data_IF_353522646165
#
_entry.id   IF_353522646165
#
_cell.length_a   1.000
_cell.length_b   1.000
_cell.length_c   1.000
_cell.angle_alpha   90.00
_cell.angle_beta   90.00
_cell.angle_gamma   90.00
#
_symmetry.space_group_name_H-M   'P 1'
#
loop_
_entity.id
_entity.type
_entity.pdbx_description
1 polymer ?
#
# COMPACT_ATOMS: atom_id res chain seq x y z
N UNK A 1 37.14 -33.94 22.02
CA UNK A 1 36.29 -32.35 22.04
C UNK A 1 35.84 -32.87 20.70
N UNK A 2 34.67 -33.45 20.74
CA UNK A 2 34.05 -33.65 19.03
C UNK A 2 33.13 -32.19 18.48
N UNK A 3 33.60 -31.45 17.42
CA UNK A 3 32.89 -30.37 17.19
C UNK A 3 31.52 -30.72 16.41
N UNK A 4 31.02 -30.95 16.97
CA UNK A 4 29.20 -30.87 16.35
C UNK A 4 29.33 -29.81 15.23
N UNK A 5 29.45 -30.02 13.47
CA UNK A 5 29.05 -29.21 12.54
C UNK A 5 27.15 -29.60 12.16
N UNK A 6 26.61 -28.43 12.87
CA UNK A 6 25.09 -28.69 12.85
C UNK A 6 24.69 -28.13 11.71
N UNK A 7 25.15 -29.38 10.78
CA UNK A 7 24.10 -29.33 9.14
C UNK A 7 22.87 -28.41 10.03
N UNK A 8 22.87 -27.26 9.32
CA UNK A 8 21.33 -26.79 8.80
C UNK A 8 20.33 -27.30 7.80
N UNK A 9 19.60 -28.41 8.38
CA UNK A 9 18.95 -28.60 7.51
C UNK A 9 17.80 -27.54 7.06
N UNK A 10 17.67 -26.97 5.85
CA UNK A 10 16.87 -25.47 4.98
C UNK A 10 15.78 -27.05 5.06
N UNK A 11 14.63 -26.28 6.00
CA UNK A 11 13.39 -26.31 6.12
C UNK A 11 12.88 -27.06 4.74
N UNK A 12 12.46 -28.12 3.95
CA UNK A 12 12.12 -27.87 3.02
C UNK A 12 10.55 -27.16 2.56
N UNK A 13 10.32 -26.45 1.93
CA UNK A 13 9.06 -25.91 1.72
C UNK A 13 8.27 -26.90 0.94
N UNK A 14 6.71 -26.27 1.98
CA UNK A 14 5.77 -27.23 1.81
C UNK A 14 4.89 -26.56 0.62
N UNK A 15 5.53 -26.44 -0.84
CA UNK A 15 4.78 -26.21 -1.98
C UNK A 15 5.23 -27.48 -2.96
N UNK A 16 4.14 -27.52 -4.23
CA UNK A 16 4.24 -29.05 -4.55
C UNK A 16 5.17 -28.18 -6.33
N UNK A 17 6.21 -29.69 -6.15
CA UNK A 17 7.44 -30.01 -7.24
C UNK A 17 6.75 -28.81 -8.80
N UNK A 18 5.62 -28.39 -8.82
CA UNK A 18 4.82 -28.36 -10.49
C UNK A 18 5.48 -26.70 -10.91
N UNK A 19 6.08 -26.22 -10.01
CA UNK A 19 6.82 -24.82 -10.36
C UNK A 19 8.16 -24.51 -10.99
N UNK A 20 9.02 -25.89 -10.31
CA UNK A 20 10.18 -25.90 -10.37
C UNK A 20 10.67 -26.21 -11.83
N UNK A 21 10.89 -24.61 -12.35
CA UNK A 21 10.95 -24.81 -14.27
C UNK A 21 9.88 -24.47 -15.25
N UNK A 22 9.11 -23.73 -14.97
CA UNK A 22 8.55 -22.60 -15.52
C UNK A 22 9.26 -21.16 -15.44
N UNK A 23 9.60 -20.87 -16.88
CA UNK A 23 10.07 -19.77 -16.99
C UNK A 23 9.94 -18.43 -16.34
N UNK A 24 10.50 -17.67 -15.56
CA UNK A 24 10.02 -15.89 -14.99
C UNK A 24 9.24 -16.54 -13.73
N UNK A 25 9.07 -17.86 -13.26
CA UNK A 25 8.53 -17.78 -12.19
C UNK A 25 8.59 -17.50 -10.68
N UNK A 26 8.00 -17.57 -10.32
CA UNK A 26 7.98 -17.52 -8.71
C UNK A 26 9.36 -18.53 -8.29
N UNK A 27 10.20 -18.52 -7.47
CA UNK A 27 10.56 -19.67 -6.99
C UNK A 27 11.34 -19.46 -5.62
N UNK A 28 11.24 -20.78 -4.73
CA UNK A 28 11.99 -21.06 -3.57
C UNK A 28 13.36 -20.57 -3.69
N UNK A 29 14.16 -20.56 -4.25
CA UNK A 29 15.58 -19.89 -4.30
C UNK A 29 15.52 -18.15 -4.22
N UNK A 30 14.60 -17.47 -5.47
CA UNK A 30 14.49 -16.13 -4.94
C UNK A 30 13.96 -15.78 -3.85
N UNK A 31 12.98 -16.28 -2.64
CA UNK A 31 12.29 -16.23 -1.93
C UNK A 31 13.64 -16.40 -0.90
N UNK A 32 14.47 -17.21 -0.93
CA UNK A 32 15.28 -16.84 0.01
C UNK A 32 16.80 -16.25 0.13
N UNK A 33 16.68 -16.11 -1.19
CA UNK A 33 17.68 -14.81 -1.68
C UNK A 33 17.18 -13.37 -0.57
N UNK A 34 15.89 -13.33 -1.48
CA UNK A 34 15.06 -11.86 -0.82
C UNK A 34 14.29 -12.23 0.88
N UNK A 35 15.05 -13.29 1.68
CA UNK A 35 13.98 -13.24 2.80
C UNK A 35 13.80 -11.91 3.67
N UNK A 36 14.84 -11.19 3.82
CA UNK A 36 14.93 -10.24 4.97
C UNK A 36 14.10 -9.19 4.28
N UNK A 37 14.05 -9.24 3.08
CA UNK A 37 12.91 -8.06 2.35
C UNK A 37 11.32 -8.51 2.87
N UNK A 38 11.38 -9.68 1.96
CA UNK A 38 10.27 -10.68 2.02
C UNK A 38 9.51 -10.96 3.64
N UNK A 39 10.45 -10.71 4.61
CA UNK A 39 10.37 -10.63 6.07
C UNK A 39 9.62 -9.18 7.06
N UNK A 40 10.48 -8.10 6.76
CA UNK A 40 9.87 -6.70 6.70
C UNK A 40 8.82 -6.90 5.55
N UNK A 41 8.42 -7.24 4.62
CA UNK A 41 7.34 -6.88 4.09
C UNK A 41 6.25 -7.13 5.02
N UNK A 42 6.10 -8.21 5.53
CA UNK A 42 5.09 -9.26 6.41
C UNK A 42 4.69 -8.44 7.42
N UNK A 43 5.86 -7.88 8.12
CA UNK A 43 6.11 -7.56 9.51
C UNK A 43 5.49 -5.68 9.70
N UNK A 44 5.55 -5.25 8.06
CA UNK A 44 5.27 -4.02 7.96
C UNK A 44 3.72 -3.99 7.39
N UNK A 45 3.35 -5.15 6.93
CA UNK A 45 1.81 -4.83 6.37
C UNK A 45 0.69 -4.57 6.70
N UNK A 46 0.28 -3.46 6.43
CA UNK A 46 -0.95 -2.36 6.56
C UNK A 46 -0.58 -1.51 8.20
N UNK A 47 1.11 -1.46 8.40
CA UNK A 47 1.49 -0.81 9.10
C UNK A 47 1.81 0.59 8.67
N UNK A 48 1.56 1.79 9.57
CA UNK A 48 2.41 2.94 9.10
C UNK A 48 4.12 2.87 8.46
N UNK A 49 4.46 2.64 9.82
CA UNK A 49 6.08 2.65 10.03
C UNK A 49 6.70 1.99 8.37
N UNK A 50 6.23 0.85 8.56
CA UNK A 50 7.29 -0.35 8.11
C UNK A 50 6.80 0.07 6.69
N UNK A 51 5.92 1.20 6.13
CA UNK A 51 5.95 1.17 5.01
C UNK A 51 6.22 2.51 4.92
N UNK A 52 6.61 3.38 5.69
CA UNK A 52 7.48 4.41 5.53
C UNK A 52 8.61 4.38 5.02
N UNK A 53 9.17 3.28 5.95
CA UNK A 53 10.91 2.85 5.96
C UNK A 53 11.23 2.16 4.84
N UNK A 54 10.00 1.34 4.10
CA UNK A 54 9.92 0.83 2.90
C UNK A 54 9.42 1.20 1.95
N UNK A 55 9.35 2.48 1.72
CA UNK A 55 8.68 3.49 0.78
C UNK A 55 8.35 3.02 -0.32
N UNK A 56 8.96 2.22 -1.12
CA UNK A 56 8.70 1.45 -2.23
C UNK A 56 7.90 0.79 -2.79
N UNK A 57 7.86 -0.23 -1.86
CA UNK A 57 7.00 -1.50 -1.46
C UNK A 57 6.91 -2.60 -3.07
N UNK A 58 6.87 -3.76 -2.95
CA UNK A 58 7.40 -4.87 -3.86
C UNK A 58 6.14 -5.76 -3.86
N UNK A 59 4.99 -5.27 -3.24
CA UNK A 59 4.17 -6.42 -2.60
C UNK A 59 2.69 -6.02 -3.07
N UNK A 60 1.99 -7.13 -2.94
CA UNK A 60 0.65 -6.92 -3.20
C UNK A 60 -0.05 -8.12 -2.37
N UNK A 61 -1.18 -7.74 -1.90
CA UNK A 61 -1.98 -8.64 -0.92
C UNK A 61 -3.25 -8.50 -1.21
N UNK A 62 -4.20 -9.65 -1.38
CA UNK A 62 -5.37 -9.93 -0.89
C UNK A 62 -6.07 -9.47 0.56
N UNK A 63 -7.02 -8.95 0.67
CA UNK A 63 -7.12 -8.24 1.62
C UNK A 63 -8.93 -8.10 1.77
N UNK A 64 -9.34 -8.72 2.74
CA UNK A 64 -10.59 -8.49 3.05
C UNK A 64 -11.20 -7.29 4.01
N UNK A 65 -12.10 -6.66 3.76
CA UNK A 65 -12.59 -5.27 4.36
C UNK A 65 -13.58 -5.95 5.38
N UNK A 66 -13.77 -5.64 6.23
CA UNK A 66 -14.56 -6.08 7.29
C UNK A 66 -16.01 -5.42 6.77
N UNK A 67 -17.15 -6.09 7.12
CA UNK A 67 -18.74 -5.22 7.02
C UNK A 67 -18.38 -4.35 8.08
N UNK A 68 -19.47 -3.42 8.11
CA UNK A 68 -19.63 -2.29 9.10
C UNK A 68 -18.56 -1.86 9.49
N UNK A 69 -17.68 -1.83 8.46
CA UNK A 69 -16.33 -0.62 8.47
C UNK A 69 -16.54 0.75 8.04
N UNK A 70 -16.26 1.64 9.15
CA UNK A 70 -16.46 3.23 8.63
C UNK A 70 -15.77 3.71 7.33
N UNK A 71 -16.03 4.52 6.61
CA UNK A 71 -15.06 5.27 5.37
C UNK A 71 -15.33 6.51 5.33
N UNK A 72 -14.05 7.47 5.35
CA UNK A 72 -15.17 8.99 5.19
C UNK A 72 -14.92 9.56 3.92
N UNK A 73 -15.51 10.45 2.87
CA UNK A 73 -15.33 10.97 2.09
C UNK A 73 -14.97 12.32 1.84
N UNK A 74 -14.26 13.44 1.71
CA UNK A 74 -14.26 14.81 1.40
C UNK A 74 -14.47 14.99 -0.07
N UNK A 75 -15.19 16.12 -0.39
CA UNK A 75 -15.79 15.93 -1.56
C UNK A 75 -16.90 17.82 -1.71
N UNK A 76 -16.62 18.12 -3.07
CA UNK A 76 -17.42 19.34 -3.06
C UNK A 76 -19.05 19.02 -3.53
N UNK A 77 -19.58 17.84 -3.08
CA UNK A 77 -20.77 17.72 -3.62
C UNK A 77 -21.49 16.78 -2.33
N UNK A 78 -22.82 16.86 -1.98
CA UNK A 78 -23.52 16.46 -0.89
C UNK A 78 -23.75 14.64 -1.77
N UNK A 79 -24.17 14.62 -2.58
CA UNK A 79 -24.57 13.67 -3.13
C UNK A 79 -23.32 12.35 -2.96
N UNK A 80 -24.44 10.91 -2.81
CA UNK A 80 -23.48 9.34 -2.71
C UNK A 80 -22.42 9.54 -3.98
N UNK A 81 -21.24 8.89 -3.69
CA UNK A 81 -20.51 8.98 -4.67
C UNK A 81 -20.74 7.63 -5.06
N UNK A 82 -20.50 7.26 -6.81
CA UNK A 82 -21.27 5.91 -7.69
C UNK A 82 -20.04 5.39 -8.07
N UNK A 83 -19.19 6.54 -8.19
CA UNK A 83 -17.92 6.10 -9.23
C UNK A 83 -16.41 5.68 -8.69
N UNK A 84 -15.42 5.29 -9.33
CA UNK A 84 -14.47 5.09 -8.62
C UNK A 84 -13.54 6.75 -7.61
N UNK A 85 -13.52 5.98 -6.47
CA UNK A 85 -13.15 7.42 -6.05
C UNK A 85 -12.90 6.90 -4.75
N UNK A 86 -11.75 7.67 -3.94
CA UNK A 86 -10.94 7.79 -2.65
C UNK A 86 -11.88 7.82 -1.29
N UNK A 87 -11.29 7.41 -0.40
CA UNK A 87 -12.61 6.80 0.79
C UNK A 87 -10.56 6.76 1.84
N UNK A 88 -10.88 7.18 3.34
CA UNK A 88 -9.94 7.02 4.16
C UNK A 88 -10.71 6.52 5.43
N UNK A 89 -10.16 5.75 6.06
CA UNK A 89 -10.37 4.80 7.50
C UNK A 89 -10.55 6.29 8.60
N UNK A 90 -10.21 7.69 7.97
CA UNK A 90 -10.34 8.58 9.58
C UNK A 90 -10.96 9.68 8.50
N UNK A 91 -11.52 10.84 9.62
CA UNK A 91 -12.11 11.72 8.96
C UNK A 91 -11.16 12.81 8.32
N UNK A 92 -10.01 13.07 9.36
CA UNK A 92 -8.70 14.06 8.78
C UNK A 92 -8.16 13.62 7.62
N UNK A 93 -8.31 12.26 7.10
CA UNK A 93 -7.66 12.03 5.87
C UNK A 93 -8.35 12.10 4.86
N UNK A 94 -9.74 11.72 4.78
CA UNK A 94 -10.66 12.11 3.94
C UNK A 94 -10.68 13.84 3.97
N UNK A 95 -10.50 14.54 4.77
CA UNK A 95 -10.21 16.32 4.48
C UNK A 95 -9.16 16.32 3.38
N UNK A 96 -8.67 16.02 3.22
CA UNK A 96 -7.68 16.41 2.63
C UNK A 96 -8.35 16.36 1.05
N UNK A 97 -9.26 15.32 0.59
CA UNK A 97 -9.67 15.33 -0.72
C UNK A 97 -10.51 16.23 -1.27
N UNK A 98 -10.55 17.15 0.29
CA UNK A 98 -11.47 19.05 -0.55
C UNK A 98 -10.15 19.15 -1.10
N UNK A 99 -9.19 19.19 -1.29
CA UNK A 99 -8.15 19.72 -1.94
C UNK A 99 -8.11 19.03 -3.28
N UNK A 100 -8.32 18.39 -3.32
CA UNK A 100 -8.29 17.59 -5.32
C UNK A 100 -9.94 18.45 -5.62
N UNK A 101 -10.98 18.51 -5.51
CA UNK A 101 -12.01 19.33 -6.24
C UNK A 101 -12.19 20.65 -5.30
N UNK A 102 -11.38 21.58 -5.42
CA UNK A 102 -12.01 22.74 -6.57
C UNK A 102 -11.21 22.68 -8.02
N UNK A 103 -11.93 22.66 -9.12
CA UNK A 103 -11.27 22.17 -10.45
C UNK A 103 -10.53 23.72 -10.60
N UNK A 104 -9.59 23.80 -10.29
CA UNK A 104 -8.53 25.13 -10.87
C UNK A 104 -7.96 24.23 -12.16
N UNK A 105 -8.97 25.31 -13.18
CA UNK A 105 -9.30 25.29 -14.71
C UNK A 105 -8.29 26.21 -15.33
N UNK A 106 -6.79 26.04 -14.69
CA UNK A 106 -5.84 26.91 -15.18
C UNK A 106 -4.68 26.28 -15.15
N UNK A 107 -3.99 26.39 -16.76
CA UNK A 107 -2.72 25.26 -17.11
C UNK A 107 -1.92 25.58 -16.51
N UNK A 108 -1.68 25.76 -15.07
CA UNK A 108 -0.46 25.59 -14.20
C UNK A 108 -0.43 24.49 -13.27
N UNK A 109 0.50 23.55 -12.93
CA UNK A 109 0.81 22.28 -12.34
C UNK A 109 -0.41 22.35 -10.98
N UNK A 110 -1.20 21.64 -10.98
CA UNK A 110 -1.67 20.83 -9.57
C UNK A 110 -0.89 20.85 -8.56
N UNK A 111 -0.20 21.98 -7.65
CA UNK A 111 0.44 21.59 -6.36
C UNK A 111 -0.27 20.84 -5.47
N UNK A 112 -0.25 19.49 -5.22
CA UNK A 112 -0.65 18.91 -3.89
C UNK A 112 -0.21 19.72 -2.40
N UNK A 113 -0.72 20.20 -1.26
CA UNK A 113 -0.53 20.98 -0.34
C UNK A 113 0.33 22.40 0.26
N UNK A 114 0.65 23.10 -1.23
CA UNK A 114 1.56 24.32 -1.46
C UNK A 114 0.79 25.41 -1.96
N UNK A 115 -0.16 25.21 -3.18
CA UNK A 115 -0.53 26.57 -3.82
C UNK A 115 -1.70 26.61 -4.17
N UNK A 116 -2.96 26.25 -3.53
CA UNK A 116 -4.03 27.17 -3.52
C UNK A 116 -4.21 28.40 -3.00
N UNK A 117 -4.28 29.28 -4.38
CA UNK A 117 -4.84 30.54 -4.08
C UNK A 117 -6.17 30.34 -2.85
N UNK A 118 -6.44 31.77 -2.16
CA UNK A 118 -7.74 31.82 -1.71
C UNK A 118 -9.01 31.08 -2.35
N UNK A 119 -9.50 30.33 -1.53
CA UNK A 119 -10.84 29.88 -2.17
C UNK A 119 -11.54 28.94 -1.15
N UNK A 120 -12.97 29.79 -0.79
CA UNK A 120 -13.94 29.50 -0.14
C UNK A 120 -15.08 29.38 -1.04
N UNK A 121 -15.10 27.58 -0.59
CA UNK A 121 -16.55 26.70 -0.87
C UNK A 121 -16.70 25.52 -0.09
N UNK A 122 -18.14 25.41 0.01
CA UNK A 122 -18.67 24.59 0.41
C UNK A 122 -17.83 23.37 0.39
N UNK A 123 -17.43 22.55 1.43
CA UNK A 123 -17.19 20.96 1.08
C UNK A 123 -18.36 20.02 2.45
N UNK A 124 -17.90 19.08 1.95
CA UNK A 124 -19.09 17.91 2.26
C UNK A 124 -18.36 16.51 2.63
N UNK A 125 -18.17 16.65 3.87
CA UNK A 125 -17.71 15.35 5.07
C UNK A 125 -18.91 14.10 4.72
N UNK A 126 -18.72 13.44 4.00
CA UNK A 126 -19.62 12.20 3.91
C UNK A 126 -18.74 10.70 4.47
N UNK A 127 -19.76 10.42 5.56
CA UNK A 127 -19.71 8.92 6.05
C UNK A 127 -20.34 8.00 5.36
N UNK A 128 -19.67 7.02 4.89
CA UNK A 128 -19.98 5.53 4.66
C UNK A 128 -19.97 4.72 5.43
N UNK A 129 -20.57 3.20 5.80
CA UNK A 129 -19.97 2.06 5.73
C UNK A 129 -19.98 0.94 4.74
N UNK A 130 -19.70 0.06 4.85
CA UNK A 130 -19.64 -1.24 3.99
C UNK A 130 -20.72 -1.60 4.52
N UNK A 131 -21.26 -1.96 3.68
CA UNK A 131 -23.07 -3.32 3.92
C UNK A 131 -22.57 -4.61 3.97
N UNK A 132 -21.14 -5.39 3.41
CA UNK A 132 -20.82 -6.70 3.45
C UNK A 132 -19.17 -6.61 3.50
N UNK A 133 -18.54 -7.88 4.11
CA UNK A 133 -17.12 -7.85 3.92
C UNK A 133 -16.90 -7.45 1.98
N UNK A 134 -15.50 -6.16 1.95
CA UNK A 134 -15.20 -6.39 0.62
C UNK A 134 -14.34 -7.48 0.49
N UNK A 135 -14.25 -8.71 -0.33
CA UNK A 135 -13.29 -9.72 -0.51
C UNK A 135 -12.17 -9.69 -0.49
N UNK A 136 -12.76 -8.95 -2.29
CA UNK A 136 -11.87 -8.86 -3.11
C UNK A 136 -11.01 -7.31 -3.62
N UNK A 137 -10.05 -7.03 -2.52
CA UNK A 137 -9.45 -5.76 -2.40
C UNK A 137 -7.80 -6.27 -2.37
N UNK A 138 -7.68 -5.29 -3.52
CA UNK A 138 -5.84 -5.26 -3.22
C UNK A 138 -5.30 -4.38 -2.50
N UNK A 139 -4.01 -4.99 -1.60
CA UNK A 139 -3.16 -3.78 -0.94
C UNK A 139 -2.21 -3.53 -1.25
N UNK A 140 -1.43 -2.58 -1.64
CA UNK A 140 -0.28 -2.27 -2.28
C UNK A 140 0.64 -1.79 -1.34
N UNK A 141 1.70 -2.47 -0.64
CA UNK A 141 2.95 -2.16 0.44
C UNK A 141 3.72 -1.25 -0.09
N UNK A 142 4.21 -0.86 1.01
CA UNK A 142 5.12 0.80 0.65
C UNK A 142 3.89 2.06 0.86
N UNK A 143 4.83 3.22 0.88
CA UNK A 143 4.14 4.42 0.50
C UNK A 143 3.49 4.43 -1.11
N UNK A 144 2.99 3.61 -1.66
CA UNK A 144 2.16 3.11 -2.48
C UNK A 144 1.01 3.92 -3.45
N UNK A 145 0.67 5.34 -2.43
CA UNK A 145 0.25 6.26 -2.91
C UNK A 145 1.04 7.73 -2.36
N UNK A 146 2.02 7.82 -2.53
CA UNK A 146 3.28 8.66 -2.67
C UNK A 146 3.67 8.97 -3.92
N UNK A 147 3.41 9.97 -4.34
CA UNK A 147 3.39 10.61 -6.22
C UNK A 147 4.95 11.25 -6.21
N UNK A 148 5.67 10.06 -6.39
CA UNK A 148 7.46 10.60 -6.35
C UNK A 148 8.07 9.97 -7.33
N UNK A 149 9.27 10.16 -8.09
CA UNK A 149 10.00 9.75 -8.76
C UNK A 149 10.95 8.41 -7.96
N UNK A 150 10.51 8.20 -6.62
CA UNK A 150 11.90 7.41 -5.73
C UNK A 150 11.27 6.03 -5.99
N UNK A 151 10.27 5.55 -6.51
CA UNK A 151 9.65 3.82 -6.73
C UNK A 151 8.32 3.77 -6.25
N UNK A 152 8.14 4.31 -5.53
CA UNK A 152 6.71 4.09 -4.68
C UNK A 152 5.51 3.96 -5.50
N UNK A 153 5.63 4.15 -6.67
CA UNK A 153 4.46 3.49 -7.87
C UNK A 153 4.61 2.64 -8.94
N UNK A 154 5.79 2.03 -8.80
CA UNK A 154 6.95 1.03 -9.65
C UNK A 154 5.92 -0.22 -9.08
N UNK A 155 5.17 -0.74 -8.49
CA UNK A 155 3.94 -2.20 -8.67
C UNK A 155 2.67 -1.67 -9.61
N UNK A 156 2.65 -0.12 -8.99
CA UNK A 156 1.01 -0.02 -9.99
C UNK A 156 1.80 0.60 -11.70
N UNK A 157 2.43 1.08 -11.79
CA UNK A 157 2.48 2.00 -12.74
C UNK A 157 3.68 0.93 -13.79
N UNK A 158 4.72 0.00 -13.61
CA UNK A 158 5.13 -0.79 -14.29
C UNK A 158 4.77 -1.94 -14.10
N UNK A 159 4.76 -2.82 -12.84
CA UNK A 159 3.92 -4.10 -13.32
C UNK A 159 2.74 -4.28 -13.35
N UNK A 160 1.64 -3.52 -13.00
CA UNK A 160 -0.04 -3.46 -13.41
C UNK A 160 -0.41 -2.77 -14.69
N UNK A 161 0.11 -1.73 -14.97
CA UNK A 161 -0.10 -0.91 -15.63
C UNK A 161 1.05 -1.48 -17.37
N UNK A 162 1.81 -1.49 -17.01
CA UNK A 162 3.53 -1.64 -18.10
C UNK A 162 3.22 -0.44 -18.57
N UNK A 163 3.78 0.58 -17.67
CA UNK A 163 4.49 1.81 -17.97
C UNK A 163 3.47 2.14 -19.28
N UNK A 164 2.14 2.09 -19.92
CA UNK A 164 1.22 2.07 -20.25
C UNK A 164 0.57 3.46 -21.06
N UNK A 165 1.66 4.85 -20.27
CA UNK A 165 1.04 5.82 -21.11
C UNK A 165 0.95 6.98 -20.11
N UNK A 166 0.96 6.84 -18.67
CA UNK A 166 1.04 8.03 -17.65
C UNK A 166 2.17 8.95 -17.71
N UNK A 167 3.16 9.10 -18.63
CA UNK A 167 4.58 9.78 -19.25
C UNK A 167 4.46 11.40 -19.31
N UNK A 168 2.50 11.59 -19.29
CA UNK A 168 2.76 13.51 -19.48
C UNK A 168 2.30 14.09 -18.30
N UNK A 169 2.20 13.66 -17.23
CA UNK A 169 2.07 14.53 -16.19
C UNK A 169 2.73 13.00 -14.62
N UNK A 170 4.24 13.26 -14.11
CA UNK A 170 4.70 12.71 -13.45
C UNK A 170 3.78 13.07 -11.73
N UNK A 171 3.09 11.78 -11.49
CA UNK A 171 2.59 11.55 -10.59
C UNK A 171 1.29 12.49 -9.59
N UNK A 172 0.13 12.82 -11.05
CA UNK A 172 -1.02 13.63 -10.50
C UNK A 172 -2.28 12.73 -11.23
N UNK A 173 -2.16 11.72 -11.49
CA UNK A 173 -3.19 10.88 -12.36
C UNK A 173 -3.89 10.16 -11.35
N UNK A 174 -3.77 9.91 -10.07
CA UNK A 174 -4.07 8.87 -9.26
C UNK A 174 -5.60 8.08 -9.45
N UNK A 175 -6.77 9.12 -9.51
CA UNK A 175 -7.80 8.77 -10.48
C UNK A 175 -8.04 7.38 -11.43
N UNK A 176 -7.07 8.02 -12.44
CA UNK A 176 -7.12 7.55 -13.78
C UNK A 176 -6.15 6.23 -13.82
N UNK A 177 -5.05 6.34 -12.81
CA UNK A 177 -4.43 4.87 -12.27
C UNK A 177 -5.41 3.72 -11.52
N UNK A 178 -5.97 4.38 -10.58
CA UNK A 178 -6.69 3.97 -9.64
C UNK A 178 -7.82 2.96 -10.94
N UNK A 179 -8.43 3.74 -11.96
CA UNK A 179 -9.40 3.60 -13.39
C UNK A 179 -9.12 2.16 -13.83
N UNK A 180 -7.73 2.87 -14.44
CA UNK A 180 -7.26 1.47 -15.46
C UNK A 180 -6.76 0.40 -14.82
N UNK A 181 -6.28 0.39 -12.95
CA UNK A 181 -6.42 -0.78 -12.41
C UNK A 181 -7.51 -1.47 -12.55
N UNK A 182 -8.43 -1.01 -12.14
CA UNK A 182 -10.15 -1.73 -11.88
C UNK A 182 -10.64 -2.01 -12.87
N UNK A 183 -9.94 -1.59 -14.15
CA UNK A 183 -10.47 -2.13 -15.76
C UNK A 183 -9.48 -3.48 -15.70
N UNK A 184 -8.35 -3.36 -15.66
CA UNK A 184 -7.51 -4.54 -15.75
C UNK A 184 -8.17 -5.83 -14.71
N UNK A 185 -8.34 -5.37 -13.64
CA UNK A 185 -9.25 -6.28 -12.50
C UNK A 185 -10.08 -5.95 -12.05
N UNK A 186 -11.29 -6.09 -13.31
CA UNK A 186 -12.89 -5.84 -13.06
C UNK A 186 -13.76 -6.47 -11.98
N UNK A 187 -13.18 -7.67 -11.05
CA UNK A 187 -13.60 -8.30 -10.15
C UNK A 187 -13.25 -8.05 -9.05
N UNK A 188 -12.30 -6.70 -8.88
CA UNK A 188 -11.96 -6.01 -7.61
C UNK A 188 -12.80 -5.09 -7.48
N UNK A 189 -12.92 -5.09 -5.66
CA UNK A 189 -13.80 -4.14 -5.05
C UNK A 189 -13.13 -2.98 -4.95
N UNK A 190 -11.52 -2.89 -4.57
CA UNK A 190 -10.91 -1.51 -4.40
C UNK A 190 -9.38 -2.25 -4.69
N UNK A 191 -8.66 -0.80 -3.87
CA UNK A 191 -7.39 -0.63 -3.86
C UNK A 191 -7.03 0.15 -2.53
N UNK A 192 -6.50 -0.99 -1.70
CA UNK A 192 -5.77 -0.29 -0.36
C UNK A 192 -4.52 0.49 -0.38
N UNK A 193 -3.88 1.63 -0.07
CA UNK A 193 -2.34 1.92 -0.59
C UNK A 193 -2.23 3.16 0.35
N UNK A 194 -0.97 3.56 1.03
CA UNK A 194 -0.56 4.69 1.74
C UNK A 194 0.79 5.53 1.14
N UNK A 195 0.14 6.80 1.93
CA UNK A 195 0.84 7.79 1.88
C UNK A 195 1.29 8.16 3.29
N UNK A 196 1.02 9.18 3.59
CA UNK A 196 0.87 9.57 5.27
C UNK A 196 -0.25 8.63 6.12
N UNK A 197 -1.55 8.58 5.63
CA UNK A 197 -2.17 6.85 6.07
C UNK A 197 -2.71 6.35 4.80
N UNK A 198 -3.46 5.23 5.39
CA UNK A 198 -4.16 4.48 4.23
C UNK A 198 -5.34 5.18 3.91
N UNK A 199 -5.19 4.68 2.60
CA UNK A 199 -6.12 5.22 1.51
C UNK A 199 -7.27 3.67 0.84
N UNK A 200 -8.37 3.59 0.83
CA UNK A 200 -9.22 2.64 0.00
C UNK A 200 -9.89 3.49 -1.46
N UNK A 201 -9.32 2.88 -2.49
CA UNK A 201 -10.20 3.32 -3.74
C UNK A 201 -11.07 1.98 -3.84
N UNK A 202 -12.23 2.68 -4.38
CA UNK A 202 -13.54 1.44 -4.33
C UNK A 202 -13.67 1.84 -6.41
N UNK A 203 -13.68 0.75 -6.63
CA UNK A 203 -13.73 0.30 -8.46
C UNK A 203 -15.24 0.74 -8.40
N UNK A 204 -16.30 0.40 -7.39
CA UNK A 204 -17.50 0.84 -7.85
C UNK A 204 -18.29 1.42 -6.50
N UNK A 205 -18.31 2.52 -5.35
CA UNK A 205 -18.64 2.83 -4.55
C UNK A 205 -20.37 2.31 -4.43
N UNK A 206 -21.29 2.38 -5.47
CA UNK A 206 -22.53 2.64 -5.88
C UNK A 206 -23.21 1.09 -4.96
N UNK A 207 -22.27 0.08 -5.10
CA UNK A 207 -22.62 -1.87 -5.20
C UNK A 207 -21.93 -1.50 -2.93
N UNK A 208 -21.28 -1.20 -2.63
CA UNK A 208 -20.43 -1.79 -1.80
C UNK A 208 -20.70 -1.04 -0.42
N UNK A 209 -21.06 0.52 -0.31
CA UNK A 209 -20.70 1.34 0.57
C UNK A 209 -22.33 2.16 0.85
N UNK A 210 -23.14 1.95 2.21
CA UNK A 210 -24.36 2.80 2.16
C UNK A 210 -23.67 4.34 2.86
N UNK A 211 -24.54 5.58 2.64
CA UNK A 211 -24.07 6.10 2.95
C UNK A 211 -25.01 6.51 4.53
N UNK A 212 -24.15 6.83 5.77
CA UNK A 212 -24.81 7.43 6.59
C UNK A 212 -25.13 8.67 7.24
N UNK A 213 -24.20 9.76 6.90
CA UNK A 213 -24.53 10.94 6.86
C UNK A 213 -23.48 11.42 6.23
N UNK A 214 -24.28 13.05 6.10
CA UNK A 214 -23.49 14.41 5.26
C UNK A 214 -23.20 15.63 5.65
N UNK A 215 -21.69 15.98 6.09
CA UNK A 215 -22.11 17.13 7.03
C UNK A 215 -21.59 18.24 5.76
N UNK A 216 -21.71 19.14 6.01
CA UNK A 216 -21.09 20.90 5.42
C UNK A 216 -20.04 21.04 6.50
N UNK A 217 -19.06 20.92 5.37
CA UNK A 217 -17.61 21.74 6.10
C UNK A 217 -17.16 22.70 5.28
N UNK A 218 -17.34 23.95 5.82
CA UNK A 218 -16.61 25.15 5.19
C UNK A 218 -15.39 24.67 5.02
N UNK A 219 -15.00 25.05 3.51
CA UNK A 219 -13.24 25.48 3.50
C UNK A 219 -13.07 26.57 3.32
N UNK A 220 -11.57 26.90 4.69
CA UNK A 220 -11.18 28.33 4.18
C UNK A 220 -9.48 27.87 3.74
N UNK A 221 -9.43 28.19 2.49
CA UNK A 221 -7.98 27.69 2.11
C UNK A 221 -7.12 28.80 1.92
N UNK A 222 -6.52 29.26 3.16
CA UNK A 222 -5.79 30.19 3.63
C UNK A 222 -3.95 30.11 3.60
N UNK A 223 -2.69 30.48 2.73
CA UNK A 223 -1.66 29.78 2.58
C UNK A 223 -1.04 30.20 3.67
N UNK A 224 -1.58 31.38 4.49
CA UNK A 224 -0.48 31.77 5.79
C UNK A 224 -1.21 32.27 7.10
N UNK A 225 -2.34 30.79 7.29
CA UNK A 225 -2.99 31.19 8.93
C UNK A 225 -2.58 30.41 9.70
N UNK A 226 -2.93 30.30 10.58
CA UNK A 226 -2.46 29.84 11.96
C UNK A 226 -3.20 28.17 11.76
N UNK A 227 -4.72 28.27 11.34
CA UNK A 227 -5.45 27.11 10.90
C UNK A 227 -4.66 25.74 9.74
N UNK A 228 -4.17 26.53 8.92
CA UNK A 228 -3.39 25.49 7.77
C UNK A 228 -2.36 24.80 8.72
N UNK A 229 -1.80 25.52 9.69
CA UNK A 229 -0.93 24.22 10.97
C UNK A 229 -1.36 23.74 11.49
N UNK A 230 -2.85 23.72 11.91
CA UNK A 230 -3.81 22.76 13.02
C UNK A 230 -3.95 21.54 12.01
N UNK A 231 -4.64 22.40 10.71
CA UNK A 231 -5.65 21.28 9.67
C UNK A 231 -4.08 20.39 9.70
N UNK A 232 -2.82 20.43 9.29
CA UNK A 232 -1.51 19.36 8.75
C UNK A 232 -1.42 19.10 10.33
N UNK A 233 -1.55 19.90 11.42
CA UNK A 233 -0.94 19.09 12.97
C UNK A 233 -2.42 17.93 13.09
N UNK A 234 -3.40 17.93 12.95
CA UNK A 234 -4.63 17.14 12.98
C UNK A 234 -4.31 16.17 11.93
N UNK A 235 -4.65 16.25 10.72
CA UNK A 235 -3.99 15.49 9.61
C UNK A 235 -2.64 14.37 9.79
N UNK A 236 -1.69 14.93 10.25
CA UNK A 236 -0.96 13.67 10.90
C UNK A 236 -0.98 13.34 12.54
N UNK A 237 -1.80 13.58 13.16
CA UNK A 237 -2.49 13.13 14.36
C UNK A 237 -3.24 12.09 14.11
N UNK A 238 -3.84 12.52 13.01
CA UNK A 238 -5.40 11.00 12.46
C UNK A 238 -5.10 9.68 12.42
N UNK A 239 -3.71 10.59 11.21
CA UNK A 239 -3.24 9.24 10.37
C UNK A 239 -2.34 8.33 11.56
N UNK A 240 -1.38 9.10 12.19
CA UNK A 240 -0.31 8.65 13.10
C UNK A 240 -1.13 7.84 14.54
N UNK A 241 -2.72 7.85 14.61
CA UNK A 241 -2.92 6.86 15.70
C UNK A 241 -3.24 5.22 15.13
N UNK A 242 -3.14 5.28 14.09
CA UNK A 242 -2.62 3.90 13.22
C UNK A 242 -1.42 3.39 12.57
N UNK A 243 -0.02 4.33 13.45
CA UNK A 243 1.18 3.41 13.39
C UNK A 243 1.27 1.87 13.26
N UNK A 244 1.01 1.25 14.15
CA UNK A 244 0.47 0.10 14.29
C UNK A 244 -0.41 -0.40 13.60
N UNK A 245 -1.18 -0.26 12.53
CA UNK A 245 -2.27 -0.72 12.22
C UNK A 245 -3.68 0.10 11.55
N UNK A 246 -4.00 -0.24 10.56
CA UNK A 246 -5.54 0.13 10.30
C UNK A 246 -6.55 -0.36 11.74
N UNK A 247 -6.11 -1.30 12.27
CA UNK A 247 -7.37 -1.99 13.42
C UNK A 247 -7.50 -2.87 13.00
N UNK A 248 -6.98 -4.30 13.87
CA UNK A 248 -7.28 -5.62 13.56
C UNK A 248 -8.45 -6.07 12.86
N UNK A 249 -9.36 -5.42 13.24
CA UNK A 249 -10.57 -5.70 13.19
C UNK A 249 -11.25 -5.62 11.62
N UNK A 250 -10.65 -4.09 11.36
CA UNK A 250 -11.31 -3.62 9.68
C UNK A 250 -10.38 -4.28 8.22
N UNK A 251 -9.90 -4.74 8.49
CA UNK A 251 -9.11 -5.34 7.45
C UNK A 251 -7.83 -6.35 7.30
N UNK A 252 -8.35 -7.77 6.96
CA UNK A 252 -7.44 -8.73 7.37
C UNK A 252 -6.60 -9.30 6.08
N UNK A 253 -5.14 -9.34 6.22
CA UNK A 253 -4.93 -9.58 5.36
C UNK A 253 -4.53 -11.49 4.94
N UNK A 254 -4.74 -11.38 3.40
CA UNK A 254 -4.20 -12.62 3.51
C UNK A 254 -2.72 -12.78 2.97
N UNK A 255 -1.75 -13.30 3.66
CA UNK A 255 -0.39 -13.54 3.54
C UNK A 255 -0.29 -14.89 2.95
N UNK A 256 -0.98 -15.67 2.78
CA UNK A 256 -0.82 -16.64 2.28
C UNK A 256 -0.81 -16.53 0.64
N UNK A 257 -1.72 -15.67 0.40
CA UNK A 257 -2.11 -15.00 -0.99
C UNK A 257 -1.00 -13.95 -1.75
N UNK A 258 -0.55 -13.86 -0.90
CA UNK A 258 0.59 -12.54 -1.14
C UNK A 258 1.59 -12.90 -2.29
N UNK A 259 1.66 -11.58 -2.98
CA UNK A 259 2.67 -11.74 -4.55
C UNK A 259 3.24 -11.02 -4.53
N UNK A 260 4.76 -10.93 -4.42
CA UNK A 260 5.90 -10.03 -4.21
C UNK A 260 6.34 -10.13 -5.37
N UNK A 261 7.49 -8.93 -6.01
CA UNK A 261 8.34 -9.35 -6.96
C UNK A 261 9.81 -9.88 -6.17
N UNK A 262 10.07 -10.14 -5.10
CA UNK A 262 10.90 -10.87 -4.33
C UNK A 262 10.84 -12.17 -4.76
N UNK A 263 9.75 -12.71 -5.02
CA UNK A 263 9.92 -14.26 -5.30
C UNK A 263 10.04 -14.61 -6.95
N UNK A 264 10.12 -13.45 -7.77
CA UNK A 264 10.34 -13.84 -9.01
C UNK A 264 11.93 -13.46 -9.07
N UNK A 265 12.77 -13.75 -10.42
CA UNK A 265 13.91 -13.98 -10.74
C UNK A 265 14.25 -12.22 -11.57
N UNK A 266 13.97 -11.16 -10.43
CA UNK A 266 13.94 -10.23 -10.82
C UNK A 266 15.25 -9.17 -10.55
N UNK A 267 15.56 -8.30 -11.52
CA UNK A 267 16.87 -7.41 -10.98
C UNK A 267 16.16 -6.51 -10.26
N UNK A 268 16.16 -6.10 -8.77
CA UNK A 268 15.45 -5.12 -8.35
C UNK A 268 16.25 -4.18 -7.82
N UNK A 269 17.38 -4.40 -8.33
CA UNK A 269 18.70 -3.35 -7.85
C UNK A 269 18.46 -1.29 -8.11
N UNK A 270 18.35 -0.87 -7.08
CA UNK A 270 17.80 0.76 -7.61
C UNK A 270 19.02 1.19 -8.37
N UNK A 271 18.89 1.99 -9.32
CA UNK A 271 20.18 2.53 -10.38
C UNK A 271 20.75 3.45 -9.47
N UNK A 272 20.24 4.40 -8.14
CA UNK A 272 20.75 5.03 -7.42
C UNK A 272 21.50 4.43 -5.96
N UNK A 273 22.90 4.57 -6.30
CA UNK A 273 23.25 3.72 -5.09
C UNK A 273 23.19 3.67 -3.72
N UNK A 274 23.03 4.90 -3.49
CA UNK A 274 23.23 5.63 -2.37
C UNK A 274 21.83 5.60 -1.60
N UNK A 275 20.81 4.74 -2.69
CA UNK A 275 19.31 3.81 -1.78
C UNK A 275 19.51 2.97 -2.42
N UNK A 276 20.69 1.69 -2.46
CA UNK A 276 20.41 0.48 -2.59
C UNK A 276 19.39 -0.66 -1.86
N UNK A 277 19.42 0.00 -0.53
CA UNK A 277 18.13 -0.45 0.24
C UNK A 277 17.04 -0.03 0.15
N UNK A 278 16.69 0.82 -0.94
CA UNK A 278 15.24 0.61 -1.23
C UNK A 278 14.88 0.22 -2.78
N UNK A 279 14.13 -1.31 -3.17
CA UNK A 279 14.37 -1.60 -4.68
C UNK A 279 13.39 -1.10 -5.51
N UNK A 280 14.03 -1.29 -6.62
CA UNK A 280 13.35 -0.56 -8.09
C UNK A 280 12.71 -1.92 -9.17
N UNK A 281 11.78 -1.99 -9.93
CA UNK A 281 11.58 -2.61 -11.24
C UNK A 281 12.08 -2.00 -12.14
N UNK A 282 13.02 -2.59 -12.59
CA UNK A 282 13.50 -2.54 -13.48
C UNK A 282 12.68 -2.70 -14.78
N UNK A 283 12.87 -1.78 -16.02
CA UNK A 283 11.76 -1.77 -16.82
C UNK A 283 12.04 -2.24 -18.07
N UNK A 284 13.39 -2.53 -18.35
CA UNK A 284 13.87 -3.82 -19.09
C UNK A 284 13.88 -5.14 -19.21
N UNK A 285 13.28 -5.25 -17.80
CA UNK A 285 12.69 -6.95 -17.73
C UNK A 285 11.50 -7.54 -18.30
N UNK A 286 10.54 -6.86 -18.96
CA UNK A 286 9.41 -6.94 -19.98
C UNK A 286 8.82 -8.31 -19.13
N UNK A 287 9.36 -9.14 -19.54
CA UNK A 287 8.43 -10.66 -19.40
C UNK A 287 8.54 -11.19 -18.49
N UNK A 288 9.58 -10.89 -17.51
CA UNK A 288 9.40 -11.04 -16.21
C UNK A 288 8.65 -9.95 -15.58
N UNK A 289 8.46 -9.05 -15.55
CA UNK A 289 7.34 -7.96 -15.20
C UNK A 289 5.62 -8.54 -15.64
N UNK A 290 5.91 -8.75 -16.78
CA UNK A 290 4.28 -9.45 -17.10
C UNK A 290 4.05 -10.33 -16.58
N UNK A 291 4.60 -11.81 -15.90
CA UNK A 291 4.72 -13.13 -15.56
C UNK A 291 4.14 -12.56 -13.93
N UNK A 292 4.84 -11.42 -13.45
CA UNK A 292 4.94 -11.09 -12.57
C UNK A 292 3.04 -10.15 -12.08
N UNK A 293 2.74 -9.82 -12.91
CA UNK A 293 1.66 -8.77 -13.66
C UNK A 293 0.36 -10.40 -13.69
N UNK A 294 0.76 -10.89 -14.67
CA UNK A 294 -0.55 -12.38 -15.14
C UNK A 294 -0.61 -13.43 -13.96
N UNK A 295 0.14 -13.35 -12.92
CA UNK A 295 0.02 -13.79 -11.58
C UNK A 295 -1.18 -13.31 -10.88
N UNK A 296 -0.61 -11.77 -10.22
CA UNK A 296 -1.86 -10.81 -10.24
C UNK A 296 -2.83 -11.24 -10.74
N UNK A 297 -3.28 -10.78 -11.99
CA UNK A 297 -4.76 -11.18 -12.85
C UNK A 297 -4.95 -12.28 -12.31
N UNK A 298 -4.49 -13.27 -12.46
CA UNK A 298 -5.09 -14.63 -12.28
C UNK A 298 -5.59 -14.89 -11.36
N UNK A 299 -4.55 -14.33 -9.82
CA UNK A 299 -5.27 -14.67 -8.39
C UNK A 299 -6.17 -13.54 -7.87
N UNK A 300 -6.68 -12.43 -8.99
CA UNK A 300 -8.00 -11.63 -8.83
C UNK A 300 -9.25 -11.93 -9.81
N UNK A 301 -8.97 -12.83 -10.23
CA UNK A 301 -9.87 -13.62 -11.43
C UNK A 301 -10.30 -14.28 -10.98
N UNK A 302 -9.77 -15.28 -10.33
CA UNK A 302 -10.77 -16.86 -9.39
C UNK A 302 -10.13 -16.85 -7.87
N UNK A 303 -10.41 -15.68 -6.94
CA UNK A 303 -10.38 -15.84 -5.89
C UNK A 303 -10.48 -17.10 -5.50
N UNK A 304 -9.48 -17.57 -4.48
CA UNK A 304 -9.08 -18.53 -4.24
C UNK A 304 -9.71 -19.06 -2.58
N UNK A 305 -10.79 -20.02 -1.97
CA UNK A 305 -11.39 -19.95 -1.08
C UNK A 305 -10.28 -19.75 -0.10
N UNK A 306 -10.18 -18.77 1.18
CA UNK A 306 -9.74 -18.30 2.52
C UNK A 306 -9.00 -19.23 2.72
N UNK A 307 -7.98 -20.11 3.03
CA UNK A 307 -7.38 -21.35 3.11
C UNK A 307 -7.01 -20.97 4.77
N UNK A 308 -6.99 -21.79 5.38
CA UNK A 308 -6.47 -21.74 7.39
C UNK A 308 -5.26 -20.95 7.22
N UNK A 309 -5.26 -19.18 6.79
CA UNK A 309 -4.32 -18.53 6.79
C UNK A 309 -3.00 -18.54 8.15
N UNK A 310 -1.59 -19.49 8.13
CA UNK A 310 -1.14 -19.09 9.16
C UNK A 310 -1.11 -17.56 9.67
N UNK A 311 -0.84 -17.27 10.64
CA UNK A 311 -0.78 -15.96 11.37
C UNK A 311 0.35 -15.32 10.96
N UNK A 312 1.09 -15.60 9.83
CA UNK A 312 2.63 -14.95 9.73
C UNK A 312 3.07 -13.82 10.10
N UNK A 313 1.93 -12.52 10.05
CA UNK A 313 2.61 -11.50 10.91
C UNK A 313 2.94 -11.59 12.54
N UNK A 314 1.60 -12.17 12.86
CA UNK A 314 2.06 -12.66 14.51
C UNK A 314 3.45 -13.24 14.83
N UNK A 315 3.88 -14.29 14.13
CA UNK A 315 4.96 -15.08 13.90
C UNK A 315 6.19 -14.19 13.45
N UNK A 316 6.51 -13.08 12.99
CA UNK A 316 7.02 -12.28 12.89
C UNK A 316 7.01 -11.28 14.10
N UNK A 317 6.07 -10.68 14.26
CA UNK A 317 6.03 -10.06 15.58
C UNK A 317 6.69 -10.73 16.89
N UNK A 318 6.32 -11.88 17.01
CA UNK A 318 7.31 -12.52 18.41
C UNK A 318 8.40 -12.88 17.87
N UNK A 319 8.80 -12.79 16.69
CA UNK A 319 10.41 -13.05 16.46
C UNK A 319 10.97 -11.61 16.91
N UNK A 320 10.32 -10.16 16.18
CA UNK A 320 10.49 -9.08 16.54
C UNK A 320 11.07 -8.67 17.73
N UNK A 321 10.11 -8.96 18.36
CA UNK A 321 9.71 -8.75 19.76
C UNK A 321 10.59 -9.39 20.83
N UNK A 322 11.15 -10.46 20.31
CA UNK A 322 11.39 -11.50 21.38
C UNK A 322 13.70 -10.94 21.05
N UNK A 323 13.70 -10.69 19.70
CA UNK A 323 15.39 -10.65 19.59
C UNK A 323 15.24 -9.17 19.10
N UNK A 324 14.90 -8.46 18.51
CA UNK A 324 15.39 -6.81 17.79
C UNK A 324 16.06 -5.94 18.75
N UNK A 325 15.77 -5.70 20.05
CA UNK A 325 16.83 -5.42 20.94
C UNK A 325 18.32 -5.68 21.68
N UNK A 326 18.18 -7.41 21.49
CA UNK A 326 19.34 -7.92 21.58
C UNK A 326 20.15 -7.71 20.70
N UNK A 327 19.77 -8.36 19.14
CA UNK A 327 20.74 -7.46 17.88
C UNK A 327 20.83 -6.11 17.89
N UNK A 328 19.53 -5.39 17.86
CA UNK A 328 20.39 -4.11 18.19
C UNK A 328 21.53 -3.29 19.55
N UNK A 329 21.27 -4.18 20.06
CA UNK A 329 22.87 -4.26 21.34
C UNK A 329 24.00 -4.96 21.01
N UNK A 330 23.88 -6.11 20.10
CA UNK A 330 25.03 -6.76 19.54
C UNK A 330 25.94 -5.78 18.32
N UNK A 331 25.16 -5.23 17.42
CA UNK A 331 25.43 -3.66 16.50
C UNK A 331 25.85 -3.08 17.23
N UNK A 332 25.30 -2.38 18.37
CA UNK A 332 25.65 -1.20 18.95
C UNK A 332 27.26 -1.13 19.14
N UNK A 333 27.70 -0.28 19.04
CA UNK A 333 29.10 0.26 19.68
C UNK A 333 29.45 -0.03 21.80
N UNK A 334 28.33 -0.07 22.13
CA UNK A 334 27.98 -0.72 23.43
C UNK A 334 28.66 -1.87 23.55
N UNK A 335 28.62 -3.08 22.84
CA UNK A 335 28.83 -4.25 23.11
C UNK A 335 29.81 -4.80 23.31
N UNK A 336 31.11 -3.83 22.06
CA UNK A 336 32.19 -4.15 22.41
C UNK A 336 32.95 -3.50 23.69
N UNK A 337 32.65 -3.22 24.62
CA UNK A 337 33.02 -2.40 26.01
C UNK A 337 33.99 -3.87 26.07
N UNK A 338 34.66 -4.74 26.05
CA UNK A 338 36.17 -5.03 26.26
C UNK A 338 37.61 -5.22 25.53
N UNK A 339 37.32 -3.83 24.66
CA UNK A 339 38.55 -3.40 23.90
C UNK A 339 39.49 -2.12 24.73
#
# INVERSE_FOLDING_TARGET
MELFQSSAKLQAPLLSSTIQGVENAPSISHAVINAPHIFNTIHGAMRQWGNSLKHNGMSMFPVTVAANTLFYHGGASSEPVKNVQWFAFEVEHSEVFFTLVPPVTTNKTMYYLGHADEQNYTGYLSTYRTTRPLRNVIYIDGTSAAKSTLGTLDIQDRVLLQDNGFKKLKGFQDLLRAQEICKLLPHVDGIIRMELGFELILCDASKNLELLSVTIHPQHFKRNKTESVFRRSEYMRGVSKRYAGVGASKVSVDFSSMISAFFYPLNLTNPDPKKAELPRINPEERDKIKRLRDDVVTLFESPSKPQESIGWQGIVDEIVSRYSDRLAYMESKMSNRYE
#
